data_IF_848472701390
#
_entry.id   IF_848472701390
#
_cell.length_a   1.000
_cell.length_b   1.000
_cell.length_c   1.000
_cell.angle_alpha   90.00
_cell.angle_beta   90.00
_cell.angle_gamma   90.00
#
_symmetry.space_group_name_H-M   'P 1'
#
loop_
_entity.id
_entity.type
_entity.pdbx_description
1 polymer ?
#
# COMPACT_ATOMS: atom_id res chain seq x y z
N UNK A 1 26.29 -9.13 -2.84
CA UNK A 1 24.90 -8.95 -1.53
C UNK A 1 23.57 -8.72 -2.08
N UNK A 2 23.17 -9.68 -1.90
CA UNK A 2 21.49 -9.83 -2.11
C UNK A 2 20.45 -8.65 -1.44
N UNK A 3 19.73 -7.87 -2.21
CA UNK A 3 18.75 -6.79 -1.45
C UNK A 3 17.90 -7.47 -1.34
N UNK A 4 16.51 -6.73 -0.26
CA UNK A 4 15.23 -7.44 -0.67
C UNK A 4 14.53 -6.54 -2.28
N UNK A 5 13.51 -7.56 -2.54
CA UNK A 5 13.16 -7.15 -3.82
C UNK A 5 12.53 -5.39 -3.32
N UNK A 6 12.38 -4.26 -4.30
CA UNK A 6 12.29 -3.34 -4.27
C UNK A 6 10.89 -2.99 -4.84
N UNK A 7 9.84 -2.66 -4.79
CA UNK A 7 7.82 -2.42 -5.16
C UNK A 7 8.31 -0.59 -4.56
N UNK A 8 7.24 -0.30 -5.49
CA UNK A 8 6.81 1.03 -5.19
C UNK A 8 5.30 1.00 -4.67
N UNK A 9 5.13 1.71 -3.90
CA UNK A 9 3.59 2.39 -3.46
C UNK A 9 3.16 3.12 -4.13
N UNK A 10 2.55 4.05 -4.61
CA UNK A 10 1.94 5.09 -4.91
C UNK A 10 1.26 6.08 -3.63
N UNK A 11 2.01 7.13 -3.34
CA UNK A 11 2.20 8.19 -2.24
C UNK A 11 0.62 8.56 -2.30
N UNK A 12 0.52 8.95 -1.34
CA UNK A 12 -0.81 9.90 -0.59
C UNK A 12 0.00 11.14 -0.12
N UNK A 13 0.07 11.94 -0.26
CA UNK A 13 0.55 13.45 0.24
C UNK A 13 -0.66 14.27 -0.02
N UNK A 14 -0.99 15.13 0.93
CA UNK A 14 -2.06 15.80 0.93
C UNK A 14 -2.29 16.97 0.40
N UNK A 15 -0.52 17.48 0.44
CA UNK A 15 0.07 18.63 -0.18
C UNK A 15 0.28 18.36 -1.64
N UNK A 16 0.07 17.77 -2.34
CA UNK A 16 0.31 17.35 -3.81
C UNK A 16 -1.33 16.69 -4.54
N UNK A 17 -1.25 17.01 -5.85
CA UNK A 17 -2.17 16.73 -6.50
C UNK A 17 -2.23 15.31 -6.40
N UNK A 18 -3.21 14.44 -6.52
CA UNK A 18 -3.92 13.60 -6.43
C UNK A 18 -3.20 12.54 -7.87
N UNK A 19 -3.08 13.28 -8.85
CA UNK A 19 -2.84 12.76 -9.76
C UNK A 19 -0.97 12.68 -10.32
N UNK A 20 -0.57 13.07 -9.17
CA UNK A 20 0.76 12.59 -9.26
C UNK A 20 1.38 11.18 -9.41
N UNK A 21 0.15 10.18 -8.65
CA UNK A 21 0.02 9.08 -8.93
C UNK A 21 0.09 8.27 -9.58
N UNK A 22 -0.30 8.75 -11.11
CA UNK A 22 -0.07 7.95 -12.22
C UNK A 22 1.35 8.42 -13.09
N UNK A 23 2.03 9.81 -12.62
CA UNK A 23 3.51 9.74 -13.20
C UNK A 23 4.33 8.83 -12.15
N UNK A 24 4.02 8.66 -10.91
CA UNK A 24 4.80 7.94 -10.41
C UNK A 24 4.90 6.07 -10.82
N UNK A 25 3.39 5.91 -10.99
CA UNK A 25 3.01 4.63 -11.57
C UNK A 25 4.19 4.30 -12.69
N UNK A 26 4.29 4.88 -13.75
CA UNK A 26 4.26 5.28 -15.00
C UNK A 26 6.21 4.87 -14.60
N UNK A 27 7.35 6.07 -13.74
CA UNK A 27 8.07 6.16 -13.00
C UNK A 27 8.67 4.41 -12.83
N UNK A 28 7.80 3.49 -11.88
CA UNK A 28 8.08 2.67 -11.59
C UNK A 28 7.99 1.35 -12.53
N UNK A 29 7.48 1.47 -13.14
CA UNK A 29 6.81 0.90 -14.69
C UNK A 29 8.37 0.96 -15.41
N UNK A 30 8.85 2.13 -16.12
CA UNK A 30 10.31 2.59 -16.41
C UNK A 30 11.38 1.97 -15.92
N UNK A 31 11.36 1.95 -14.47
CA UNK A 31 12.66 1.59 -13.56
C UNK A 31 12.41 -0.04 -13.47
N UNK A 32 11.64 -1.01 -14.25
CA UNK A 32 11.34 -2.33 -14.24
C UNK A 32 11.14 -2.64 -12.25
N UNK A 33 10.70 -2.10 -11.51
CA UNK A 33 10.04 -2.02 -10.02
C UNK A 33 9.40 -3.48 -9.88
N UNK A 34 9.75 -3.88 -9.07
CA UNK A 34 9.22 -5.83 -9.12
C UNK A 34 7.36 -5.68 -9.01
N UNK A 35 7.07 -4.58 -7.94
CA UNK A 35 5.45 -4.48 -8.12
C UNK A 35 4.56 -3.23 -7.64
N UNK A 36 3.76 -2.60 -8.24
CA UNK A 36 3.14 -1.51 -7.66
C UNK A 36 1.91 -1.79 -7.03
N UNK A 37 2.46 -1.15 -5.61
CA UNK A 37 0.98 -0.75 -4.58
C UNK A 37 0.22 0.25 -5.01
N UNK A 38 -1.16 0.00 -4.66
CA UNK A 38 -2.42 0.83 -4.71
C UNK A 38 -2.92 0.79 -3.62
N UNK A 39 -2.59 1.95 -2.87
CA UNK A 39 -3.42 1.74 -1.39
C UNK A 39 -5.19 2.89 -1.72
N UNK A 40 -5.85 2.79 -0.69
CA UNK A 40 -6.89 3.22 -0.71
C UNK A 40 -7.08 4.56 0.29
N UNK A 41 -6.97 5.65 0.09
CA UNK A 41 -7.21 6.17 0.72
C UNK A 41 -8.51 7.49 0.76
N UNK A 42 -8.45 8.81 0.75
CA UNK A 42 -9.73 10.29 0.58
C UNK A 42 -9.29 10.36 -0.61
N UNK A 43 -8.64 10.01 -1.63
CA UNK A 43 -8.72 10.33 -2.96
C UNK A 43 -9.44 9.53 -4.21
N UNK A 44 -8.89 8.63 -4.78
CA UNK A 44 -8.86 7.36 -5.68
C UNK A 44 -9.81 6.14 -4.79
N UNK A 45 -10.68 5.46 -5.53
CA UNK A 45 -10.63 4.16 -5.40
C UNK A 45 -9.96 2.91 -5.91
N UNK A 46 -9.58 2.22 -5.52
CA UNK A 46 -8.10 1.55 -5.30
C UNK A 46 -8.36 1.09 -6.68
N UNK A 47 -9.51 -0.11 -6.95
CA UNK A 47 -10.04 -0.97 -8.64
C UNK A 47 -9.59 0.42 -9.54
N UNK A 48 -10.94 1.23 -9.65
CA UNK A 48 -10.62 2.70 -10.70
C UNK A 48 -9.22 2.69 -11.12
N UNK A 49 -8.47 3.33 -9.75
CA UNK A 49 -6.99 3.94 -9.71
C UNK A 49 -6.53 2.51 -10.49
N UNK A 50 -6.10 1.21 -10.22
CA UNK A 50 -5.41 0.32 -10.92
C UNK A 50 -5.89 0.13 -12.38
N UNK A 51 -7.02 0.08 -12.15
CA UNK A 51 -7.76 -0.51 -14.05
C UNK A 51 -7.14 0.54 -14.57
N UNK A 52 -6.89 1.77 -14.50
CA UNK A 52 -6.77 2.57 -15.15
C UNK A 52 -4.89 2.61 -15.59
N UNK A 53 -4.41 2.44 -14.27
CA UNK A 53 -3.25 2.64 -14.36
C UNK A 53 -2.89 0.80 -14.96
N UNK A 54 -3.72 -0.19 -15.30
CA UNK A 54 -2.81 -1.28 -15.60
C UNK A 54 -3.66 -1.85 -16.92
N UNK A 55 -3.99 -0.49 -17.62
CA UNK A 55 -4.54 -0.35 -19.63
C UNK A 55 -3.14 0.50 -19.74
N UNK A 56 -2.63 0.73 -19.11
CA UNK A 56 -1.55 1.73 -19.97
C UNK A 56 -0.18 0.69 -19.79
N UNK A 57 0.44 1.03 -21.21
CA UNK A 57 1.69 -0.01 -21.74
C UNK A 57 2.26 -0.81 -20.35
N UNK A 58 2.62 -2.10 -20.36
CA UNK A 58 3.47 -2.02 -19.30
C UNK A 58 3.17 -3.28 -18.37
N UNK A 59 3.90 -4.25 -17.65
CA UNK A 59 4.01 -5.55 -17.30
C UNK A 59 3.79 -5.60 -15.90
N UNK A 60 3.93 -4.59 -14.62
CA UNK A 60 4.35 -4.25 -13.78
C UNK A 60 3.35 -5.36 -12.85
N UNK A 61 3.29 -6.40 -11.79
CA UNK A 61 1.92 -6.71 -10.80
C UNK A 61 1.94 -5.17 -10.52
N UNK A 62 0.36 -5.86 -9.93
CA UNK A 62 -0.22 -4.86 -9.07
C UNK A 62 -0.76 -5.61 -7.85
N UNK A 63 -0.78 -5.10 -6.44
CA UNK A 63 -0.90 -5.10 -5.02
C UNK A 63 -1.66 -4.53 -4.88
N UNK A 64 -3.39 -4.60 -4.71
CA UNK A 64 -4.66 -3.40 -4.17
C UNK A 64 -4.53 -3.48 -2.94
N UNK A 65 -4.38 -1.91 -2.44
CA UNK A 65 -4.78 -1.86 -1.18
C UNK A 65 -3.03 -1.62 -0.19
N UNK A 66 -3.08 -1.89 1.44
CA UNK A 66 -4.28 -2.32 1.87
C UNK A 66 -5.57 -1.50 1.83
N UNK A 67 -6.41 -2.63 1.60
CA UNK A 67 -7.56 -2.19 1.47
C UNK A 67 -8.46 -2.22 2.89
N UNK A 68 -9.13 -1.36 3.12
CA UNK A 68 -10.11 -1.45 4.53
C UNK A 68 -11.09 -2.08 4.65
N UNK A 69 -11.30 -3.56 5.29
CA UNK A 69 -12.11 -4.35 5.55
C UNK A 69 -13.14 -4.04 6.06
N UNK A 70 -13.11 -3.07 7.00
CA UNK A 70 -14.25 -2.15 7.60
C UNK A 70 -15.13 -2.19 6.92
N UNK A 71 -15.16 -1.31 5.28
CA UNK A 71 -15.79 -0.74 4.10
C UNK A 71 -16.26 -1.26 3.25
N UNK A 72 -15.29 -2.45 3.00
CA UNK A 72 -15.90 -2.95 1.69
C UNK A 72 -15.99 -4.74 2.41
N UNK A 73 -17.22 -5.36 1.66
CA UNK A 73 -17.34 -6.56 1.74
C UNK A 73 -16.34 -7.64 0.95
N UNK A 74 -15.91 -8.68 2.17
CA UNK A 74 -14.92 -10.20 1.23
C UNK A 74 -15.22 -9.96 -0.58
N UNK A 75 -17.13 -9.99 -0.30
CA UNK A 75 -17.32 -10.18 -2.09
C UNK A 75 -17.33 -9.64 -2.93
N UNK A 76 -17.00 -8.22 -2.30
CA UNK A 76 -16.62 -6.71 -3.21
C UNK A 76 -15.21 -6.77 -3.53
N UNK A 77 -14.11 -7.17 -2.58
CA UNK A 77 -13.14 -6.95 -2.33
C UNK A 77 -12.49 -7.98 -3.60
N UNK A 78 -12.78 -9.16 -3.82
CA UNK A 78 -12.89 -10.20 -4.55
C UNK A 78 -13.27 -10.28 -5.88
N UNK A 79 -14.04 -9.47 -5.82
CA UNK A 79 -14.83 -8.51 -7.20
C UNK A 79 -14.03 -7.88 -7.99
N UNK A 80 -13.81 -6.93 -6.85
CA UNK A 80 -12.39 -5.88 -7.44
C UNK A 80 -11.48 -6.44 -8.11
N UNK A 81 -10.73 -6.87 -7.64
CA UNK A 81 -9.31 -7.75 -7.69
C UNK A 81 -9.23 -8.47 -9.11
N UNK A 82 -10.55 -9.87 -9.34
CA UNK A 82 -10.64 -10.13 -10.44
C UNK A 82 -10.80 -9.25 -12.16
N UNK A 83 -11.80 -8.81 -11.16
CA UNK A 83 -12.56 -7.03 -12.49
C UNK A 83 -10.99 -6.56 -13.05
N UNK A 84 -9.91 -6.05 -12.48
CA UNK A 84 -8.87 -5.56 -12.27
C UNK A 84 -7.67 -6.62 -13.35
N UNK A 85 -7.82 -7.53 -12.68
CA UNK A 85 -6.94 -8.40 -13.42
C UNK A 85 -7.51 -9.00 -15.21
N UNK A 86 -8.80 -9.31 -14.83
CA UNK A 86 -9.72 -9.67 -15.97
C UNK A 86 -9.07 -8.32 -16.92
N UNK A 87 -9.55 -7.21 -16.76
CA UNK A 87 -9.12 -6.04 -17.66
C UNK A 87 -7.84 -5.27 -18.13
N UNK A 88 -7.07 -5.64 -17.05
CA UNK A 88 -5.64 -5.35 -17.74
C UNK A 88 -4.65 -6.18 -18.19
N UNK A 89 -4.58 -7.51 -17.84
CA UNK A 89 -4.33 -8.50 -17.84
C UNK A 89 -3.43 -8.79 -17.18
N UNK A 90 -3.00 -7.93 -16.15
CA UNK A 90 -2.06 -8.21 -15.11
C UNK A 90 -2.07 -9.18 -14.13
N UNK A 91 -1.26 -9.49 -13.35
CA UNK A 91 -0.83 -10.20 -12.17
C UNK A 91 -1.48 -9.48 -11.11
N UNK A 92 -2.51 -9.20 -10.39
CA UNK A 92 -3.12 -8.79 -9.05
C UNK A 92 -3.41 -9.37 -7.89
N UNK A 93 -2.45 -8.47 -6.97
CA UNK A 93 -2.34 -9.51 -5.40
C UNK A 93 -3.21 -8.45 -4.95
N UNK A 94 -3.26 -8.87 -3.56
CA UNK A 94 -4.57 -8.03 -2.41
C UNK A 94 -3.46 -7.27 -1.45
N UNK A 95 -3.68 -6.23 -1.03
CA UNK A 95 -3.60 -6.58 0.49
C UNK A 95 -4.39 -5.91 1.19
N UNK A 96 -4.81 -6.34 2.48
CA UNK A 96 -6.12 -6.22 3.76
C UNK A 96 -5.48 -5.31 5.04
N UNK A 97 -6.43 -4.82 5.24
CA UNK A 97 -6.22 -3.60 6.63
C UNK A 97 -7.38 -3.95 7.23
N UNK A 98 -6.67 -2.83 8.86
CA UNK A 98 -8.48 -2.90 9.80
C UNK A 98 -8.42 -1.43 9.50
N UNK A 99 -7.71 -0.81 8.81
CA UNK A 99 -7.38 0.57 9.00
C UNK A 99 -7.85 1.57 10.10
N UNK A 100 -7.84 2.40 9.81
CA UNK A 100 -8.39 3.59 11.45
C UNK A 100 -9.30 3.55 11.64
N UNK A 101 -9.94 4.33 13.33
CA UNK A 101 -10.75 4.49 13.50
C UNK A 101 -11.57 5.92 12.59
N UNK A 102 -10.98 6.68 12.10
CA UNK A 102 -11.48 8.00 11.29
C UNK A 102 -11.81 7.29 10.06
N UNK A 103 -11.60 6.47 9.36
CA UNK A 103 -11.47 6.09 8.27
C UNK A 103 -13.20 5.38 8.38
N UNK A 104 -12.89 4.21 9.25
CA UNK A 104 -13.79 3.56 9.45
C UNK A 104 -15.10 3.64 9.91
N UNK A 105 -14.59 4.81 10.74
CA UNK A 105 -16.31 4.96 11.84
C UNK A 105 -16.44 6.05 11.07
N UNK A 106 -16.01 7.30 10.89
CA UNK A 106 -16.19 8.71 11.06
C UNK A 106 -16.37 8.92 9.75
N UNK A 107 -15.43 8.46 8.80
CA UNK A 107 -16.05 8.85 7.23
C UNK A 107 -16.70 7.39 6.79
N UNK A 108 -17.03 6.49 7.11
CA UNK A 108 -17.74 5.35 6.54
C UNK A 108 -19.08 5.05 7.58
N UNK A 109 -18.81 5.84 8.59
CA UNK A 109 -20.02 5.34 9.55
C UNK A 109 -20.27 4.08 10.34
N UNK A 110 -19.25 3.38 9.74
CA UNK A 110 -19.29 1.61 10.04
C UNK A 110 -18.45 1.30 11.27
N UNK A 111 -18.91 0.67 12.19
CA UNK A 111 -18.56 -0.11 13.43
C UNK A 111 -16.92 -0.65 13.11
N UNK A 112 -15.95 -0.07 13.87
CA UNK A 112 -14.77 -1.03 13.77
C UNK A 112 -14.64 -1.53 15.45
N UNK A 113 -14.80 -3.11 15.13
CA UNK A 113 -14.93 -3.82 16.33
C UNK A 113 -14.36 -5.40 16.32
N UNK A 114 -13.52 -6.04 16.89
CA UNK A 114 -12.78 -7.11 16.84
C UNK A 114 -11.93 -7.67 15.61
N UNK A 115 -11.66 -6.35 15.44
CA UNK A 115 -10.97 -5.91 14.12
C UNK A 115 -9.67 -6.94 13.51
N UNK A 116 -9.21 -7.89 15.31
CA UNK A 116 -8.35 -9.12 14.27
C UNK A 116 -8.85 -10.51 13.52
N UNK A 117 -10.48 -10.73 14.37
CA UNK A 117 -11.36 -11.68 13.86
C UNK A 117 -12.02 -11.13 12.31
N UNK A 118 -12.62 -10.05 12.53
CA UNK A 118 -12.64 -9.70 10.74
C UNK A 118 -11.88 -9.82 9.98
N UNK A 119 -10.57 -9.30 10.44
CA UNK A 119 -9.43 -9.87 9.29
C UNK A 119 -9.10 -11.06 9.12
N UNK A 120 -9.06 -12.17 10.20
CA UNK A 120 -9.55 -13.14 9.84
C UNK A 120 -10.39 -13.76 8.55
N UNK A 121 -11.58 -13.96 9.69
CA UNK A 121 -12.85 -13.94 8.22
C UNK A 121 -12.77 -13.33 6.84
N UNK A 122 -12.34 -12.12 6.80
CA UNK A 122 -11.78 -11.41 5.66
C UNK A 122 -10.86 -11.85 4.63
N UNK A 123 -10.08 -12.42 5.47
CA UNK A 123 -8.56 -13.03 4.91
C UNK A 123 -9.08 -14.36 3.97
N UNK A 124 -9.71 -15.34 4.78
CA UNK A 124 -10.34 -16.33 4.83
C UNK A 124 -11.61 -16.73 3.22
N UNK A 125 -12.84 -15.77 3.41
CA UNK A 125 -13.22 -15.74 2.49
C UNK A 125 -12.88 -15.02 0.94
N UNK A 126 -12.13 -13.97 0.96
CA UNK A 126 -11.64 -13.58 0.25
C UNK A 126 -10.62 -14.51 -0.66
N UNK A 127 -9.55 -15.28 0.11
CA UNK A 127 -9.04 -16.47 -0.56
C UNK A 127 -9.88 -17.36 -1.04
N UNK A 128 -10.89 -17.70 -0.58
CA UNK A 128 -11.47 -19.39 -1.28
C UNK A 128 -12.40 -18.36 -2.67
N UNK A 129 -12.77 -17.25 -2.66
CA UNK A 129 -13.51 -16.11 -3.44
C UNK A 129 -12.42 -16.44 -4.74
N UNK A 130 -11.02 -15.91 -4.34
CA UNK A 130 -9.94 -15.66 -5.40
C UNK A 130 -9.66 -16.99 -5.68
N UNK A 131 -9.97 -18.10 -5.47
CA UNK A 131 -9.61 -19.50 -5.64
C UNK A 131 -10.57 -20.23 -6.30
N UNK A 132 -11.97 -19.06 -6.66
CA UNK A 132 -13.34 -20.14 -7.72
C UNK A 132 -14.18 -20.52 -7.11
N UNK A 133 -13.95 -21.07 -5.38
CA UNK A 133 -14.87 -21.60 -4.46
C UNK A 133 -16.19 -20.93 -4.49
N UNK A 134 -16.95 -21.94 -4.39
CA UNK A 134 -18.40 -21.29 -4.01
C UNK A 134 -18.12 -21.60 -2.60
N UNK A 135 -18.62 -19.64 -1.86
CA UNK A 135 -17.92 -19.76 -0.24
C UNK A 135 -19.33 -20.28 0.63
N UNK A 136 -19.45 -20.97 1.26
CA UNK A 136 -20.47 -20.93 2.72
C UNK A 136 -19.94 -20.56 4.02
N UNK A 137 -19.93 -19.66 4.02
CA UNK A 137 -19.02 -19.03 5.64
C UNK A 137 -20.05 -18.20 6.53
N UNK A 138 -20.52 -18.58 7.41
CA UNK A 138 -21.15 -17.80 8.73
C UNK A 138 -20.42 -17.65 10.19
N UNK A 139 -19.63 -16.46 9.80
CA UNK A 139 -18.54 -15.70 10.69
C UNK A 139 -19.25 -15.12 12.07
N UNK A 140 -18.46 -14.86 13.06
CA UNK A 140 -19.17 -13.69 13.84
C UNK A 140 -19.29 -12.84 13.66
N UNK A 141 -18.52 -11.97 12.57
CA UNK A 141 -18.57 -10.81 11.87
C UNK A 141 -18.92 -10.73 10.25
N UNK A 142 -18.46 -11.44 9.65
CA UNK A 142 -18.58 -11.82 8.15
C UNK A 142 -19.48 -13.01 7.82
N UNK A 143 -20.02 -12.92 6.65
CA UNK A 143 -21.54 -14.25 6.44
C UNK A 143 -21.39 -14.11 4.63
N UNK A 144 -21.16 -15.14 4.39
CA UNK A 144 -21.47 -15.46 2.69
C UNK A 144 -22.16 -16.36 2.70
N UNK A 145 -23.43 -16.82 1.79
CA UNK A 145 -23.94 -18.02 1.56
C UNK A 145 -23.71 -18.13 -0.27
N UNK A 146 -23.39 -19.21 -0.89
CA UNK A 146 -23.70 -19.45 -1.75
C UNK A 146 -22.68 -18.74 -3.05
N UNK A 147 -22.32 -17.70 -2.76
CA UNK A 147 -21.84 -17.02 -3.63
C UNK A 147 -20.56 -17.40 -4.32
N UNK A 148 -20.14 -17.14 -5.44
CA UNK A 148 -18.96 -17.91 -6.17
C UNK A 148 -18.70 -16.31 -7.31
N UNK A 149 -17.29 -16.59 -7.86
CA UNK A 149 -17.22 -15.61 -8.78
C UNK A 149 -16.84 -16.48 -10.01
N UNK A 150 -17.36 -15.18 -11.11
CA UNK A 150 -17.70 -16.16 -12.28
C UNK A 150 -16.36 -15.44 -13.25
N UNK A 151 -15.57 -14.84 -13.03
CA UNK A 151 -14.58 -14.59 -13.73
C UNK A 151 -13.44 -15.61 -13.40
N UNK A 152 -12.25 -15.34 -14.19
CA UNK A 152 -11.36 -16.99 -13.60
C UNK A 152 -10.71 -16.62 -12.54
N UNK A 153 -10.04 -17.69 -11.94
CA UNK A 153 -9.50 -17.78 -10.67
C UNK A 153 -7.82 -17.08 -10.54
N UNK A 154 -7.74 -16.31 -9.70
CA UNK A 154 -6.74 -15.67 -9.42
C UNK A 154 -5.63 -16.74 -8.73
N UNK A 155 -6.05 -17.72 -7.97
CA UNK A 155 -5.60 -18.50 -6.82
C UNK A 155 -5.75 -20.03 -7.50
N UNK A 156 -4.34 -20.45 -7.56
CA UNK A 156 -4.76 -22.27 -6.98
C UNK A 156 -5.62 -22.77 -5.85
N UNK A 157 -6.57 -23.50 -6.23
CA UNK A 157 -7.20 -24.08 -5.00
C UNK A 157 -6.74 -24.83 -4.39
N UNK A 158 -6.42 -24.41 -2.78
CA UNK A 158 -6.14 -25.10 -1.94
C UNK A 158 -6.65 -26.17 -1.87
N UNK A 159 -6.06 -27.45 -1.92
CA UNK A 159 -6.89 -28.45 -1.13
C UNK A 159 -6.90 -28.33 0.38
N UNK A 160 -8.59 -28.30 0.65
CA UNK A 160 -8.55 -28.03 1.61
C UNK A 160 -8.22 -27.75 3.32
N UNK A 161 -8.26 -26.41 2.96
CA UNK A 161 -8.06 -25.89 4.40
C UNK A 161 -9.83 -25.81 4.99
N UNK A 162 -10.07 -26.72 5.48
CA UNK A 162 -11.63 -26.79 6.25
C UNK A 162 -11.53 -26.03 6.80
N UNK A 163 -12.92 -24.43 5.94
CA UNK A 163 -13.69 -23.56 6.91
C UNK A 163 -14.64 -24.44 7.96
N UNK A 164 -13.74 -24.29 9.26
CA UNK A 164 -14.06 -25.22 9.83
C UNK A 164 -15.99 -24.65 10.80
N UNK A 165 -16.75 -25.98 10.35
CA UNK A 165 -18.03 -25.51 10.83
C UNK A 165 -17.77 -25.26 12.11
N UNK A 166 -17.89 -24.46 12.99
CA UNK A 166 -18.26 -24.31 13.93
C UNK A 166 -19.50 -23.71 14.29
N UNK A 167 -20.58 -24.48 14.06
CA UNK A 167 -22.11 -24.34 14.84
C UNK A 167 -23.02 -24.94 13.93
N UNK A 168 -23.48 -25.97 14.28
CA UNK A 168 -24.81 -26.87 13.87
C UNK A 168 -25.11 -25.90 12.85
N UNK A 169 -26.01 -26.85 11.97
CA UNK A 169 -26.74 -26.11 10.73
C UNK A 169 -28.29 -25.84 10.85
N UNK A 170 -29.03 -25.20 11.76
CA UNK A 170 -30.57 -25.14 11.43
C UNK A 170 -30.84 -24.84 9.90
N UNK A 171 -31.21 -26.00 9.44
CA UNK A 171 -32.01 -25.88 8.33
C UNK A 171 -32.99 -24.95 7.75
N UNK A 172 -32.65 -24.51 6.94
CA UNK A 172 -33.29 -23.64 5.81
C UNK A 172 -34.11 -24.09 4.62
N UNK A 173 -35.06 -23.99 4.04
CA UNK A 173 -35.93 -24.61 3.15
C UNK A 173 -34.85 -24.40 1.70
N UNK A 174 -34.87 -25.70 1.32
CA UNK A 174 -34.92 -25.74 -0.27
C UNK A 174 -35.84 -25.08 -1.04
N UNK A 175 -35.79 -24.50 -2.12
CA UNK A 175 -36.01 -24.15 -3.26
C UNK A 175 -36.07 -25.03 -3.99
N UNK A 176 -36.95 -25.33 -4.54
CA UNK A 176 -36.44 -27.21 -5.91
C UNK A 176 -35.73 -26.32 -7.36
N UNK A 177 -34.65 -27.23 -7.50
CA UNK A 177 -33.88 -26.96 -8.92
C UNK A 177 -34.53 -27.92 -9.52
N UNK A 178 -34.81 -27.00 -11.18
CA UNK A 178 -35.51 -27.23 -12.35
C UNK A 178 -34.20 -27.75 -13.20
N UNK A 179 -34.39 -28.48 -13.35
CA UNK A 179 -33.24 -29.66 -14.21
C UNK A 179 -33.73 -28.99 -15.59
N UNK A 180 -32.77 -28.16 -16.33
CA UNK A 180 -32.84 -27.66 -17.97
C UNK A 180 -31.76 -27.82 -18.87
N UNK A 181 -31.75 -29.30 -19.49
CA UNK A 181 -30.97 -29.99 -20.13
C UNK A 181 -30.53 -28.68 -21.35
N UNK A 182 -29.20 -28.52 -21.68
CA UNK A 182 -28.57 -27.56 -22.91
C UNK A 182 -28.58 -28.20 -23.84
N UNK A 183 -27.85 -27.38 -25.19
CA UNK A 183 -27.42 -27.60 -26.33
C UNK A 183 -25.90 -27.29 -26.61
N UNK A 184 -25.65 -28.50 -27.08
CA UNK A 184 -24.57 -28.02 -27.85
C UNK A 184 -23.43 -27.21 -28.46
N UNK A 185 -22.23 -26.92 -28.61
CA UNK A 185 -21.31 -26.96 -30.27
C UNK A 185 -21.55 -25.27 -30.55
N UNK A 186 -20.46 -24.53 -30.90
CA UNK A 186 -20.04 -23.30 -31.30
C UNK A 186 -18.96 -22.88 -31.42
N UNK A 187 -18.09 -22.60 -32.19
CA UNK A 187 -16.71 -21.93 -32.23
C UNK A 187 -16.22 -20.93 -31.23
N UNK A 188 -14.92 -21.08 -30.93
CA UNK A 188 -14.15 -20.47 -30.27
C UNK A 188 -13.16 -19.42 -30.94
N UNK A 189 -13.67 -18.13 -30.90
CA UNK A 189 -12.16 -16.89 -30.90
C UNK A 189 -11.08 -17.06 -30.38
N UNK A 190 -10.23 -17.49 -31.82
CA UNK A 190 -8.70 -17.41 -30.84
C UNK A 190 -8.26 -16.04 -30.41
N UNK A 191 -8.53 -15.91 -29.28
CA UNK A 191 -7.64 -14.50 -28.83
C UNK A 191 -6.40 -15.18 -28.21
N UNK A 192 -5.24 -15.12 -29.10
CA UNK A 192 -3.90 -14.70 -28.81
C UNK A 192 -3.31 -14.18 -27.52
N UNK A 193 -3.58 -15.12 -26.31
CA UNK A 193 -3.44 -14.43 -25.11
C UNK A 193 -1.13 -14.68 -25.19
N UNK A 194 -1.04 -13.28 -24.90
CA UNK A 194 0.40 -13.32 -24.92
C UNK A 194 0.95 -13.60 -23.42
N UNK A 195 1.68 -14.37 -23.62
CA UNK A 195 2.60 -15.63 -22.69
C UNK A 195 2.90 -14.52 -21.00
N UNK A 196 2.64 -14.17 -20.20
CA UNK A 196 3.28 -13.67 -18.92
C UNK A 196 4.17 -14.00 -18.88
N UNK A 197 5.28 -13.26 -18.36
CA UNK A 197 7.27 -13.75 -18.32
C UNK A 197 6.94 -14.44 -17.02
N UNK A 198 7.86 -15.44 -17.87
CA UNK A 198 7.78 -16.64 -16.59
C UNK A 198 8.75 -16.71 -14.79
N UNK A 199 8.79 -15.29 -14.94
CA UNK A 199 9.14 -14.78 -13.18
C UNK A 199 7.71 -14.17 -12.51
N UNK A 200 6.96 -14.14 -12.68
CA UNK A 200 5.36 -13.63 -12.34
C UNK A 200 4.44 -14.87 -12.07
N UNK A 201 4.66 -15.27 -10.82
CA UNK A 201 3.46 -15.86 -10.57
C UNK A 201 2.07 -15.38 -11.05
N UNK A 202 1.08 -16.81 -11.40
CA UNK A 202 -0.26 -15.71 -11.65
C UNK A 202 -1.30 -15.26 -10.79
N UNK A 203 -0.75 -14.31 -10.19
CA UNK A 203 -1.18 -13.08 -8.65
C UNK A 203 -2.51 -13.83 -7.50
N UNK A 204 -3.04 -12.48 -7.04
CA UNK A 204 -4.18 -13.79 -5.69
C UNK A 204 -3.14 -13.74 -4.87
N UNK A 205 -1.90 -13.30 -4.35
CA UNK A 205 -1.69 -13.04 -3.24
C UNK A 205 -2.11 -12.53 -2.03
N UNK A 206 -2.36 -13.12 -0.72
CA UNK A 206 -3.42 -11.92 -0.28
C UNK A 206 -2.16 -11.28 0.90
N UNK A 207 -1.23 -10.45 0.77
CA UNK A 207 -1.21 -9.85 1.70
C UNK A 207 -1.87 -8.76 2.93
N UNK A 208 -1.56 -9.22 3.91
CA UNK A 208 -1.80 -8.48 5.46
C UNK A 208 -1.12 -7.26 5.99
N UNK A 209 -1.71 -6.26 6.15
CA UNK A 209 -1.09 -4.98 6.72
C UNK A 209 -1.57 -5.13 8.39
N UNK A 210 0.24 -5.72 9.38
CA UNK A 210 -0.18 -5.76 10.71
C UNK A 210 1.15 -5.38 11.54
N UNK A 211 0.83 -5.24 12.84
CA UNK A 211 2.09 -4.81 13.44
C UNK A 211 1.53 -5.01 15.08
N UNK A 212 0.29 -4.90 15.46
CA UNK A 212 -0.13 -5.47 16.59
C UNK A 212 -0.01 -6.76 16.91
N UNK A 213 0.32 -7.38 18.00
CA UNK A 213 0.09 -9.00 18.11
C UNK A 213 -0.39 -9.81 17.66
N UNK A 214 -2.03 -9.39 18.12
CA UNK A 214 -3.21 -9.94 17.30
C UNK A 214 -3.17 -10.12 15.64
N UNK A 215 -2.70 -8.85 15.34
CA UNK A 215 -2.97 -8.63 13.62
C UNK A 215 -1.74 -9.52 13.55
N UNK A 216 -0.46 -9.48 13.95
CA UNK A 216 0.67 -10.68 13.47
C UNK A 216 0.16 -12.41 13.63
N UNK A 217 -0.94 -12.06 14.80
CA UNK A 217 -1.04 -14.04 14.45
C UNK A 217 -2.26 -14.03 13.75
N UNK A 218 -3.20 -13.32 13.24
CA UNK A 218 -3.69 -13.35 12.08
C UNK A 218 -3.37 -13.21 10.78
N UNK A 219 -1.95 -12.71 10.58
CA UNK A 219 -1.29 -12.75 8.94
C UNK A 219 -0.34 -14.07 9.24
N UNK A 220 -0.01 -14.28 10.29
CA UNK A 220 0.73 -15.64 10.33
C UNK A 220 -0.20 -16.86 9.95
N UNK A 221 -1.02 -16.66 10.62
CA UNK A 221 -1.79 -18.02 10.26
C UNK A 221 -2.61 -18.25 8.58
N UNK A 222 -3.09 -17.08 8.50
CA UNK A 222 -4.00 -16.99 7.30
C UNK A 222 -3.31 -16.22 6.19
N UNK A 223 -2.85 -15.09 6.09
CA UNK A 223 -2.01 -14.31 5.15
C UNK A 223 -1.07 -15.24 4.11
N UNK A 224 -0.60 -15.17 2.90
CA UNK A 224 0.24 -15.22 1.89
C UNK A 224 1.52 -14.27 2.36
N UNK A 225 1.34 -12.49 2.90
CA UNK A 225 2.49 -11.88 3.03
C UNK A 225 2.13 -11.55 4.07
N UNK A 226 3.56 -10.47 5.00
CA UNK A 226 2.81 -9.70 6.11
C UNK A 226 3.62 -8.00 5.51
N UNK A 227 2.65 -7.03 5.56
CA UNK A 227 2.72 -5.33 5.28
C UNK A 227 2.94 -5.00 6.89
N UNK A 228 4.11 -4.53 6.59
CA UNK A 228 4.68 -3.58 8.23
C UNK A 228 4.67 -2.19 7.75
N UNK A 229 4.57 -0.88 7.77
CA UNK A 229 4.09 0.55 7.61
C UNK A 229 5.20 1.41 9.06
N UNK A 230 5.92 1.93 8.65
CA UNK A 230 6.47 3.06 9.51
C UNK A 230 7.34 2.46 10.65
N UNK A 231 7.65 1.50 10.76
CA UNK A 231 8.56 0.93 11.28
C UNK A 231 9.99 0.90 11.19
N UNK A 232 10.65 1.11 12.45
CA UNK A 232 12.10 1.23 12.28
C UNK A 232 12.87 -0.60 11.51
N UNK A 233 14.18 -0.50 11.34
CA UNK A 233 14.25 -1.72 11.47
C UNK A 233 14.35 -2.78 12.80
N UNK A 234 14.60 -2.19 13.52
CA UNK A 234 14.52 -3.08 15.15
C UNK A 234 13.32 -3.59 15.17
N UNK A 235 12.28 -2.59 15.12
CA UNK A 235 10.91 -3.11 15.08
C UNK A 235 10.11 -4.12 13.48
N UNK A 236 10.91 -3.79 12.84
CA UNK A 236 11.10 -4.87 11.57
C UNK A 236 11.49 -6.58 12.01
N UNK A 237 12.33 -6.32 12.71
CA UNK A 237 13.15 -7.56 13.32
C UNK A 237 12.67 -8.45 14.60
N UNK A 238 11.52 -7.55 15.17
CA UNK A 238 10.57 -7.97 16.06
C UNK A 238 9.71 -8.51 15.89
N UNK A 239 8.67 -7.49 14.24
CA UNK A 239 7.76 -8.76 13.99
C UNK A 239 8.35 -9.62 13.11
N UNK A 240 9.36 -9.46 12.32
CA UNK A 240 9.88 -11.20 11.58
C UNK A 240 9.61 -12.06 12.68
N UNK A 241 10.54 -11.73 13.83
CA UNK A 241 10.39 -12.70 14.72
C UNK A 241 9.45 -13.58 15.32
N UNK A 242 8.44 -12.35 16.04
CA UNK A 242 6.78 -12.85 16.36
C UNK A 242 5.94 -13.43 14.73
N UNK A 243 6.20 -13.06 14.06
CA UNK A 243 5.53 -13.75 12.81
C UNK A 243 6.11 -15.14 13.01
N UNK A 244 7.35 -15.35 12.70
CA UNK A 244 7.95 -16.72 12.58
C UNK A 244 7.15 -17.59 14.01
N UNK A 245 7.00 -17.16 15.09
CA UNK A 245 6.72 -17.98 16.18
C UNK A 245 5.35 -17.93 16.09
N UNK A 246 4.14 -16.99 15.62
CA UNK A 246 2.89 -17.54 15.23
C UNK A 246 3.12 -18.82 14.10
N UNK A 247 3.64 -18.92 12.99
CA UNK A 247 3.17 -19.51 11.82
C UNK A 247 3.85 -20.35 12.51
N UNK A 248 4.88 -20.78 13.09
CA UNK A 248 5.17 -22.15 13.51
C UNK A 248 4.33 -22.70 14.73
N UNK A 249 3.50 -21.96 15.52
CA UNK A 249 2.49 -22.40 16.31
C UNK A 249 1.40 -22.65 15.29
N UNK A 250 0.94 -22.50 14.35
CA UNK A 250 -0.12 -22.52 13.35
C UNK A 250 0.21 -23.82 12.45
N UNK A 251 1.45 -24.38 12.29
CA UNK A 251 1.82 -25.52 11.89
C UNK A 251 2.36 -25.33 10.25
N UNK A 252 2.63 -23.86 10.18
CA UNK A 252 2.99 -23.45 8.40
C UNK A 252 4.19 -22.67 8.43
N UNK A 253 4.83 -22.40 7.33
CA UNK A 253 6.27 -21.76 7.32
C UNK A 253 5.64 -19.87 7.38
N UNK A 254 6.53 -19.35 7.92
CA UNK A 254 6.41 -18.03 8.37
C UNK A 254 6.47 -17.59 6.87
N UNK A 255 5.36 -16.66 6.27
CA UNK A 255 4.89 -15.52 5.39
C UNK A 255 6.19 -14.38 5.47
N UNK A 256 6.39 -14.38 3.89
CA UNK A 256 6.93 -13.18 3.67
C UNK A 256 7.12 -11.86 4.16
N UNK A 257 7.63 -10.81 4.52
CA UNK A 257 7.66 -9.62 4.84
C UNK A 257 7.98 -8.59 4.12
N UNK A 258 6.73 -7.41 3.69
CA UNK A 258 7.28 -6.55 2.88
C UNK A 258 7.30 -5.32 4.30
N UNK A 259 7.97 -3.94 3.79
CA UNK A 259 8.03 -3.31 4.75
C UNK A 259 7.89 -1.90 3.44
N UNK A 260 7.09 -0.98 4.35
CA UNK A 260 6.53 -0.21 3.76
C UNK A 260 7.90 0.93 3.94
N UNK A 261 8.49 1.72 3.42
CA UNK A 261 9.03 3.14 3.69
C UNK A 261 9.47 3.99 2.84
N UNK A 262 9.13 5.34 3.49
CA UNK A 262 8.82 6.73 2.63
C UNK A 262 10.76 6.70 2.44
N UNK A 263 10.83 7.45 1.39
CA UNK A 263 12.28 7.14 0.43
C UNK A 263 12.43 8.88 0.07
N UNK A 264 13.22 9.45 0.32
CA UNK A 264 13.76 10.26 -1.04
C UNK A 264 15.16 10.55 -0.74
N UNK A 265 15.75 10.40 -2.03
CA UNK A 265 17.22 10.76 -2.17
C UNK A 265 17.78 12.23 -2.30
N UNK A 266 18.91 12.86 -1.98
CA UNK A 266 19.13 13.99 -1.77
C UNK A 266 18.11 15.10 -1.16
N UNK A 267 17.11 15.03 0.03
CA UNK A 267 16.49 15.22 0.20
C UNK A 267 16.32 16.50 0.27
N UNK A 268 15.44 17.94 0.28
CA UNK A 268 15.26 19.17 0.59
C UNK A 268 14.40 19.50 1.41
N UNK A 269 14.23 20.57 2.25
CA UNK A 269 13.59 21.05 3.27
C UNK A 269 11.97 20.53 2.58
N UNK A 270 11.54 20.94 1.41
CA UNK A 270 10.01 20.44 1.00
C UNK A 270 9.69 18.73 0.92
N UNK A 271 10.16 18.25 1.32
CA UNK A 271 10.43 16.56 1.21
C UNK A 271 10.45 16.50 2.30
N UNK A 272 10.94 16.95 3.43
CA UNK A 272 10.59 16.74 4.91
C UNK A 272 10.00 17.26 5.33
N UNK A 273 9.05 18.23 4.96
CA UNK A 273 7.84 19.25 5.18
C UNK A 273 6.80 18.26 4.98
N UNK A 274 6.78 17.42 3.28
CA UNK A 274 5.52 16.86 2.96
C UNK A 274 5.74 15.25 4.38
N UNK A 275 6.87 14.80 4.37
CA UNK A 275 6.64 14.00 5.04
C UNK A 275 6.43 13.28 6.68
N UNK A 276 7.06 15.12 7.32
CA UNK A 276 6.30 14.73 8.67
C UNK A 276 4.80 15.43 8.78
N UNK A 277 3.83 16.18 7.44
CA UNK A 277 2.77 16.28 7.08
C UNK A 277 1.75 14.84 7.44
N UNK A 278 2.79 13.76 6.40
CA UNK A 278 2.31 12.73 6.50
C UNK A 278 2.20 11.86 7.55
N UNK A 279 2.94 12.14 8.95
CA UNK A 279 3.12 11.57 10.16
C UNK A 279 2.20 11.71 10.94
N UNK A 280 1.83 12.85 10.90
CA UNK A 280 0.79 13.69 11.84
C UNK A 280 -0.49 12.76 12.23
N UNK A 281 -1.33 12.36 11.05
CA UNK A 281 -2.15 11.30 11.25
C UNK A 281 -2.05 9.69 11.83
N UNK A 282 -0.82 9.62 11.84
CA UNK A 282 -0.19 8.02 12.58
C UNK A 282 -0.60 8.84 14.36
N UNK A 283 0.46 9.47 14.33
CA UNK A 283 0.73 9.36 15.79
C UNK A 283 -0.36 9.14 16.75
N UNK A 284 -1.99 9.21 16.33
CA UNK A 284 -2.93 9.38 17.13
C UNK A 284 -3.64 7.99 16.81
N UNK A 285 -3.05 6.98 15.44
CA UNK A 285 -3.60 6.02 15.51
C UNK A 285 -3.17 5.17 16.23
N UNK A 286 -4.63 3.61 16.49
CA UNK A 286 -4.18 2.99 17.20
C UNK A 286 -3.35 2.27 16.86
N UNK A 287 -2.37 1.69 17.82
CA UNK A 287 -0.90 0.93 17.40
C UNK A 287 -0.09 1.51 16.54
N UNK A 288 0.07 2.49 16.13
CA UNK A 288 1.24 3.26 15.87
C UNK A 288 1.99 4.28 16.92
N UNK A 289 1.08 4.60 17.70
CA UNK A 289 0.99 5.51 18.77
C UNK A 289 2.49 4.65 19.67
N UNK A 290 2.03 3.77 20.04
CA UNK A 290 2.80 2.68 20.75
C UNK A 290 4.08 2.63 20.15
N UNK A 291 4.32 2.24 18.61
CA UNK A 291 5.07 2.33 17.68
C UNK A 291 6.21 3.29 17.85
N UNK A 292 5.80 4.36 17.94
CA UNK A 292 6.29 5.77 18.10
C UNK A 292 7.07 6.24 19.54
N UNK A 293 6.11 5.59 19.97
CA UNK A 293 6.43 5.88 22.04
C UNK A 293 7.86 4.98 21.51
N UNK A 294 7.56 3.72 21.32
CA UNK A 294 8.88 2.27 21.64
C UNK A 294 9.93 2.91 20.77
N UNK A 295 9.94 3.91 19.69
CA UNK A 295 11.14 4.28 19.07
C UNK A 295 11.54 5.46 19.15
N UNK A 296 10.84 5.92 20.86
CA UNK A 296 11.58 7.02 21.14
C UNK A 296 11.05 8.87 21.00
N UNK A 297 9.62 8.50 19.88
CA UNK A 297 9.32 9.67 19.99
C UNK A 297 7.70 9.69 21.05
N UNK A 298 7.86 9.47 22.52
CA UNK A 298 6.86 9.28 22.90
C UNK A 298 6.14 11.05 23.37
N UNK A 299 7.10 11.97 23.34
CA UNK A 299 6.41 13.36 23.72
C UNK A 299 5.58 13.56 22.96
N UNK A 300 6.01 13.96 20.99
CA UNK A 300 5.02 13.98 19.88
C UNK A 300 3.53 13.46 19.68
N UNK A 301 3.90 12.31 20.61
CA UNK A 301 2.39 11.03 20.61
C UNK A 301 1.58 11.67 21.73
N UNK A 302 2.53 12.10 23.30
CA UNK A 302 1.56 12.37 23.98
C UNK A 302 0.99 14.04 23.52
N UNK A 303 1.17 14.46 23.35
CA UNK A 303 1.19 16.21 22.12
C UNK A 303 -0.40 15.73 21.37
N UNK A 304 0.13 14.82 20.56
CA UNK A 304 -1.00 14.79 19.49
C UNK A 304 -2.49 13.92 20.23
N UNK A 305 -2.28 13.01 21.63
CA UNK A 305 -3.09 12.47 22.13
C UNK A 305 -3.85 13.36 22.52
N UNK A 306 -3.14 14.49 23.16
CA UNK A 306 -3.75 15.56 24.44
C UNK A 306 -4.66 16.32 23.50
N UNK A 307 -4.81 16.47 22.69
CA UNK A 307 -6.37 17.20 21.61
C UNK A 307 -5.07 18.21 21.47
N UNK A 308 -4.12 18.69 21.02
CA UNK A 308 -3.03 19.92 20.33
C UNK A 308 -3.85 19.77 18.78
N UNK A 309 -3.76 21.33 18.30
CA UNK A 309 -4.03 21.60 17.20
C UNK A 309 -3.03 20.63 16.00
N UNK A 310 -3.49 20.24 15.03
CA UNK A 310 -2.37 19.58 13.62
C UNK A 310 -1.25 20.28 13.59
N UNK A 311 -1.16 21.28 13.60
CA UNK A 311 -0.40 22.13 12.97
C UNK A 311 1.05 22.34 14.04
N UNK A 312 0.64 22.34 15.34
CA UNK A 312 1.00 22.12 16.44
C UNK A 312 2.22 20.80 16.70
N UNK A 313 0.99 19.64 16.66
CA UNK A 313 1.76 18.56 16.76
C UNK A 313 3.12 18.46 15.27
N UNK A 314 2.78 18.99 14.07
CA UNK A 314 3.72 19.51 13.11
C UNK A 314 4.76 19.72 13.51
N UNK A 315 4.41 21.15 14.44
CA UNK A 315 6.09 21.79 14.59
C UNK A 315 6.73 21.16 15.44
N UNK A 316 6.12 20.74 16.20
CA UNK A 316 6.89 19.07 17.48
C UNK A 316 7.20 18.16 17.01
N UNK A 317 7.41 17.76 15.67
CA UNK A 317 8.10 16.28 15.16
C UNK A 317 9.25 16.87 15.08
N UNK A 318 10.35 15.79 15.83
CA UNK A 318 11.69 16.16 15.43
C UNK A 318 12.37 15.53 14.14
N UNK A 319 13.05 16.29 13.64
CA UNK A 319 13.86 15.50 12.08
C UNK A 319 14.19 14.29 12.36
N UNK A 320 14.43 13.50 13.30
CA UNK A 320 14.78 12.14 13.73
C UNK A 320 13.60 11.01 13.44
N UNK A 321 12.43 11.87 13.77
CA UNK A 321 11.55 10.70 13.41
C UNK A 321 11.08 10.64 12.19
N UNK A 322 10.96 11.22 11.26
CA UNK A 322 10.96 10.75 9.52
C UNK A 322 12.17 10.13 9.09
N UNK A 323 13.77 10.51 9.69
CA UNK A 323 14.59 9.26 9.18
C UNK A 323 14.52 8.15 9.83
N UNK A 324 14.13 7.71 11.40
CA UNK A 324 13.81 6.70 12.14
C UNK A 324 12.96 5.62 11.04
N UNK A 325 12.11 5.80 10.58
CA UNK A 325 10.80 5.36 9.84
C UNK A 325 11.61 5.38 8.33
N UNK A 326 11.94 5.60 7.82
CA UNK A 326 12.09 6.13 6.43
C UNK A 326 13.63 5.99 5.65
N UNK A 327 13.81 6.03 4.62
CA UNK A 327 15.46 5.93 4.10
C UNK A 327 15.56 7.35 3.38
N UNK A 328 16.80 8.72 3.55
CA UNK A 328 17.03 9.84 3.36
C UNK A 328 17.97 9.92 3.26
N UNK A 329 18.85 10.77 2.37
CA UNK A 329 20.13 10.38 2.23
C UNK A 329 20.47 11.00 0.09
N UNK A 330 22.41 11.00 0.32
CA UNK A 330 22.26 10.16 -1.12
C UNK A 330 22.42 8.90 -0.97
N UNK A 331 22.75 8.51 -2.18
CA UNK A 331 22.83 6.97 -2.39
C UNK A 331 23.67 5.98 -2.07
N UNK A 332 24.61 6.29 -0.87
CA UNK A 332 25.33 5.63 -0.21
C UNK A 332 24.63 4.99 1.06
N UNK A 333 23.89 6.20 1.69
CA UNK A 333 23.17 6.65 2.84
C UNK A 333 22.00 5.76 2.45
N UNK A 334 21.23 5.76 1.10
CA UNK A 334 20.38 4.69 0.81
C UNK A 334 20.08 3.53 0.64
N UNK A 335 21.00 2.81 0.28
CA UNK A 335 21.86 1.71 0.15
C UNK A 335 22.18 0.98 1.74
N UNK A 336 23.00 1.85 2.43
CA UNK A 336 22.89 1.27 3.47
C UNK A 336 21.66 0.83 4.57
N UNK A 337 20.52 1.97 4.36
CA UNK A 337 19.28 1.66 5.27
C UNK A 337 18.67 0.82 4.72
N UNK A 338 18.39 0.19 2.98
CA UNK A 338 18.21 -0.60 2.76
C UNK A 338 18.63 -2.07 3.02
N UNK A 339 19.96 -2.14 3.41
CA UNK A 339 21.01 -2.79 4.00
C UNK A 339 20.29 -3.40 5.55
N UNK A 340 20.01 -2.53 5.97
CA UNK A 340 19.32 -2.64 7.79
C UNK A 340 17.92 -3.04 7.67
N UNK A 341 17.13 -2.73 6.55
CA UNK A 341 16.09 -3.56 6.74
C UNK A 341 15.80 -4.87 6.13
N UNK A 342 16.96 -5.34 5.14
CA UNK A 342 17.72 -6.73 4.57
C UNK A 342 17.90 -7.62 6.08
N UNK A 343 18.62 -6.96 6.90
CA UNK A 343 19.31 -7.84 7.95
C UNK A 343 18.63 -8.03 9.14
N UNK A 344 17.19 -6.66 9.07
CA UNK A 344 16.07 -7.07 9.75
C UNK A 344 15.15 -8.23 9.50
N UNK A 345 15.35 -9.03 8.10
CA UNK A 345 14.78 -9.77 7.49
C UNK A 345 13.58 -9.52 6.73
N UNK A 346 13.14 -8.32 6.33
CA UNK A 346 12.60 -7.89 5.11
C UNK A 346 12.78 -8.21 3.80
N UNK A 347 12.01 -9.49 3.92
CA UNK A 347 12.24 -10.01 1.65
C UNK A 347 11.88 -8.98 0.87
N UNK A 348 11.40 -8.17 1.51
CA UNK A 348 10.23 -6.55 0.25
C UNK A 348 10.59 -5.57 1.06
N UNK A 349 11.11 -4.40 0.20
CA UNK A 349 11.05 -2.86 0.49
C UNK A 349 10.47 -2.51 -0.19
N UNK A 350 9.18 -1.78 0.32
CA UNK A 350 8.15 -0.92 -0.85
C UNK A 350 8.41 0.47 -0.38
N UNK A 351 8.90 1.37 -1.49
CA UNK A 351 9.75 2.45 -1.50
C UNK A 351 8.19 3.20 -1.69
N UNK A 352 7.92 4.43 -0.79
CA UNK A 352 6.97 5.69 -0.70
C UNK A 352 7.48 6.42 -1.51
N UNK A 353 7.68 7.15 -2.41
CA UNK A 353 8.23 8.08 -2.69
C UNK A 353 8.37 9.16 -2.18
N UNK A 354 9.04 10.33 -1.77
CA UNK A 354 8.63 11.45 -1.64
C UNK A 354 8.00 12.12 -3.18
N UNK A 355 7.39 12.88 -3.00
CA UNK A 355 6.81 13.76 -4.58
C UNK A 355 7.11 15.16 -4.37
N UNK A 356 7.31 16.16 -4.85
CA UNK A 356 7.44 17.42 -4.91
C UNK A 356 7.20 18.36 -6.47
N UNK A 357 6.84 19.77 -6.21
CA UNK A 357 6.86 20.23 -7.37
C UNK A 357 7.74 19.88 -8.25
N UNK A 358 9.17 19.89 -8.21
CA UNK A 358 10.00 20.04 -9.06
C UNK A 358 10.10 18.62 -9.41
N UNK A 359 9.76 17.40 -8.74
CA UNK A 359 9.85 15.88 -9.04
C UNK A 359 7.91 15.51 -8.33
N UNK A 360 7.38 15.58 -9.66
CA UNK A 360 5.52 15.12 -8.97
C UNK A 360 5.68 13.33 -9.38
N UNK A 361 6.69 12.94 -10.15
CA UNK A 361 6.60 11.10 -9.84
C UNK A 361 8.11 10.48 -9.26
N UNK A 362 8.63 11.60 -8.29
CA UNK A 362 10.06 11.23 -7.29
C UNK A 362 10.90 10.11 -7.94
N UNK A 363 10.79 10.45 -9.43
CA UNK A 363 11.67 9.79 -10.23
C UNK A 363 13.16 9.86 -9.62
N UNK A 364 13.60 11.06 -9.00
CA UNK A 364 15.27 11.24 -8.96
C UNK A 364 15.42 10.01 -7.38
N UNK A 365 14.50 9.34 -6.72
CA UNK A 365 14.35 8.75 -5.58
C UNK A 365 14.54 7.10 -6.20
N UNK A 366 13.42 7.06 -7.14
CA UNK A 366 13.24 5.67 -7.57
C UNK A 366 14.27 5.63 -8.66
N UNK A 367 14.60 6.40 -9.32
CA UNK A 367 16.16 5.82 -9.69
C UNK A 367 17.64 5.92 -9.04
N UNK A 368 17.64 6.54 -8.54
CA UNK A 368 18.70 5.97 -7.20
C UNK A 368 19.09 5.11 -6.70
N UNK A 369 17.42 3.91 -6.37
CA UNK A 369 17.49 2.99 -6.04
C UNK A 369 17.57 2.01 -6.74
N UNK A 370 17.12 2.19 -8.30
CA UNK A 370 17.17 1.08 -8.93
C UNK A 370 17.94 0.86 -9.42
N UNK A 371 18.93 2.10 -9.28
CA UNK A 371 20.79 1.65 -9.79
C UNK A 371 21.66 1.13 -8.60
N UNK A 372 21.15 1.15 -7.05
CA UNK A 372 21.39 0.18 -6.49
C UNK A 372 21.49 -0.59 -6.30
N UNK A 373 19.93 -1.53 -7.09
CA UNK A 373 19.34 -2.42 -6.76
C UNK A 373 20.36 -3.50 -8.09
N UNK A 374 20.47 -2.70 -9.77
CA UNK A 374 21.94 -3.05 -10.75
C UNK A 374 23.09 -3.50 -10.22
N UNK A 375 23.27 -2.41 -9.10
CA UNK A 375 24.69 -2.61 -8.81
C UNK A 375 24.86 -3.62 -7.90
N UNK A 376 23.91 -4.53 -7.12
CA UNK A 376 24.18 -5.60 -6.45
C UNK A 376 23.91 -6.34 -7.25
N UNK A 377 23.64 -6.74 -8.47
CA UNK A 377 22.89 -7.71 -9.25
C UNK A 377 24.61 -8.20 -10.26
N UNK A 378 25.55 -6.84 -10.41
CA UNK A 378 26.50 -7.33 -11.28
C UNK A 378 27.48 -7.72 -10.60
N UNK A 379 28.09 -9.14 -10.23
CA UNK A 379 29.24 -9.55 -9.37
C UNK A 379 30.47 -8.70 -10.44
N UNK A 380 30.99 -8.13 -9.38
CA UNK A 380 32.60 -7.14 -9.73
C UNK A 380 32.60 -5.81 -10.20
N UNK A 381 31.43 -5.31 -10.11
CA UNK A 381 31.77 -3.35 -10.57
C UNK A 381 31.30 -2.55 -9.10
N UNK A 382 33.08 -2.07 -8.80
CA UNK A 382 33.57 -1.61 -7.92
C UNK A 382 32.89 -0.31 -8.69
N UNK A 383 31.99 0.43 -7.48
CA UNK A 383 31.46 2.21 -7.75
C UNK A 383 32.59 2.73 -8.25
N UNK A 384 32.18 2.95 -10.00
CA UNK A 384 33.46 4.25 -10.63
C UNK A 384 31.89 5.07 -10.32
N UNK A 385 31.95 5.99 -9.84
CA UNK A 385 31.37 7.16 -9.91
C UNK A 385 31.12 7.48 -11.54
N UNK A 386 29.49 7.50 -11.90
CA UNK A 386 28.94 8.52 -12.91
C UNK A 386 28.67 9.77 -12.39
N UNK A 387 30.24 11.06 -12.45
CA UNK A 387 29.99 11.84 -12.12
C UNK A 387 29.41 12.84 -13.45
N UNK A 388 28.04 13.46 -13.65
CA UNK A 388 27.56 14.01 -14.31
C UNK A 388 28.99 15.05 -14.98
N UNK A 389 28.92 15.54 -16.48
CA UNK A 389 29.81 15.95 -16.13
C UNK A 389 29.71 17.62 -15.95
N UNK A 390 30.49 18.07 -15.46
CA UNK A 390 30.70 19.34 -14.37
C UNK A 390 30.55 20.46 -15.66
N UNK A 391 29.89 21.59 -15.52
CA UNK A 391 29.21 22.63 -16.53
C UNK A 391 31.13 23.29 -16.12
N UNK A 392 31.70 23.32 -17.42
CA UNK A 392 32.78 23.87 -17.09
C UNK A 392 32.77 25.57 -17.80
N UNK A 393 33.00 26.00 -16.41
CA UNK A 393 33.31 27.34 -16.53
C UNK A 393 34.45 27.68 -17.29
N UNK A 394 34.13 29.24 -18.73
CA UNK A 394 34.95 29.55 -19.64
C UNK A 394 34.04 30.58 -19.63
N UNK A 395 34.90 31.96 -19.52
CA UNK A 395 34.14 33.90 -19.66
C UNK A 395 34.12 34.35 -20.66
N UNK A 396 33.74 35.31 -20.36
CA UNK A 396 33.27 36.67 -21.16
C UNK A 396 33.22 36.84 -22.52
N UNK A 397 31.73 37.50 -22.79
CA UNK A 397 31.70 38.95 -23.69
C UNK A 397 30.39 39.28 -23.38
N UNK A 398 30.48 40.32 -22.84
CA UNK A 398 29.18 41.97 -23.08
C UNK A 398 28.50 41.65 -24.54
N UNK A 399 27.55 42.12 -24.08
CA UNK A 399 26.46 43.00 -25.27
C UNK A 399 25.27 43.06 -25.22
N UNK A 400 24.87 44.46 -24.70
CA UNK A 400 23.66 44.88 -25.23
C UNK A 400 21.85 44.33 -24.99
N UNK A 401 21.41 45.23 -23.86
CA UNK A 401 19.93 45.69 -23.85
C UNK A 401 18.79 45.33 -25.07
N UNK A 402 17.82 44.55 -24.75
CA UNK A 402 16.28 45.39 -25.30
C UNK A 402 15.32 45.28 -24.21
N UNK A 403 14.52 46.36 -23.66
CA UNK A 403 12.89 46.48 -23.01
C UNK A 403 12.03 45.29 -24.22
N UNK A 404 11.31 45.29 -23.01
CA UNK A 404 9.70 44.66 -23.50
C UNK A 404 8.47 43.68 -22.29
N UNK A 405 8.28 44.87 -21.41
CA UNK A 405 6.86 44.54 -21.35
C UNK A 405 6.13 43.77 -20.95
N UNK A 406 5.81 42.89 -19.56
CA UNK A 406 4.61 43.35 -18.44
C UNK A 406 3.64 42.14 -18.55
N UNK A 407 2.88 41.63 -17.47
CA UNK A 407 2.84 40.32 -16.93
C UNK A 407 1.28 40.22 -17.30
N UNK A 408 0.74 39.09 -17.63
CA UNK A 408 -0.41 38.80 -17.35
C UNK A 408 -1.11 37.92 -16.00
N UNK A 409 -1.74 38.65 -14.78
CA UNK A 409 -2.22 38.16 -13.84
C UNK A 409 -3.38 36.69 -14.47
N UNK A 410 -2.92 35.48 -13.90
CA UNK A 410 -4.32 34.39 -14.35
C UNK A 410 -4.41 34.55 -12.71
N UNK A 411 -5.69 34.42 -12.31
CA UNK A 411 -6.50 34.50 -10.79
C UNK A 411 -6.73 32.75 -11.04
N UNK A 412 -6.39 32.34 -10.15
CA UNK A 412 -6.30 30.75 -9.54
C UNK A 412 -7.69 30.70 -8.68
N UNK A 413 -8.90 29.83 -8.46
CA UNK A 413 -9.44 30.17 -7.39
C UNK A 413 -9.37 29.37 -6.73
N UNK A 414 -9.93 30.08 -5.28
CA UNK A 414 -9.72 29.56 -4.30
C UNK A 414 -10.87 29.02 -3.83
N UNK A 415 -10.74 27.29 -3.16
CA UNK A 415 -11.85 26.61 -2.65
C UNK A 415 -12.00 26.59 -1.53
N UNK A 416 -12.51 27.60 -0.70
CA UNK A 416 -13.13 27.81 0.29
C UNK A 416 -13.66 26.40 1.36
N UNK A 417 -12.54 26.43 2.75
CA UNK A 417 -13.18 25.04 3.45
C UNK A 417 -14.76 25.23 4.14
N UNK A 418 -15.96 24.64 4.61
CA UNK A 418 -16.60 25.08 5.21
C UNK A 418 -16.53 24.79 6.77
N UNK A 419 -16.72 26.35 6.99
CA UNK A 419 -16.65 26.83 8.61
C UNK A 419 -17.65 26.18 9.58
N UNK A 420 -17.25 25.38 10.84
CA UNK A 420 -18.05 25.10 11.73
C UNK A 420 -19.31 26.19 12.22
N UNK A 421 -20.60 25.46 11.54
CA UNK A 421 -21.79 26.29 12.40
C UNK A 421 -21.77 26.31 14.03
N UNK A 422 -21.50 27.36 14.60
CA UNK A 422 -21.55 27.65 16.26
C UNK A 422 -22.98 27.15 16.15
N UNK A 423 -23.35 26.51 17.14
CA UNK A 423 -24.45 26.65 18.03
C UNK A 423 -24.78 27.66 19.31
N UNK A 424 -25.76 28.42 18.93
CA UNK A 424 -26.45 29.28 19.81
C UNK A 424 -27.61 28.98 20.44
N UNK A 425 -27.37 28.37 21.91
CA UNK A 425 -28.53 28.10 22.40
C UNK A 425 -29.97 29.38 22.55
N UNK A 426 -30.96 28.79 22.28
CA UNK A 426 -32.26 29.80 22.39
C UNK A 426 -33.36 29.12 23.20
N UNK A 427 -33.43 29.40 24.33
CA UNK A 427 -34.77 28.81 25.12
C UNK A 427 -35.74 29.20 24.79
N UNK A 428 -37.17 28.54 24.83
CA UNK A 428 -38.73 29.13 25.22
C UNK A 428 -39.83 28.23 24.41
N UNK A 429 -39.82 27.62 26.01
CA UNK A 429 -41.48 27.24 26.29
C UNK A 429 -41.57 25.47 25.76
#
# INVERSE_FOLDING_TARGET
>A
MTFPKLSVSLPYWQNRPPLDALAVAEAAEKLAYHRLWIGEMATFDAFALATAIGRSPGRMPLCLGPLPIGVRTPATIAMGAATVAALTGRPVDLALGTSSTVLVRDWHGRRRHRTARHLDETTRIVGALLAGEKVEYDGLIERTRGFRLRLPALRPTRAHAVLGSGAAARGWPSVGSTTGRGPSTGDRPSAAHRAAPADVGPGGEIAVAAFGERALDVAARCADRVVLNLVTPAQTARCVTAIGEFAARAGRAAPPVSVWVTAGADPDADMFTTVRSGVVGYLRAPGYDAMFTEAGFGEVVRLAHGGAHPRDVLAAIPDELPAAVGMFGDPATLAARLGTYRDAGADEVVVVPVTTAADPAGYRTLDALAAIRESATRPGAELRGRLLPGSGSGPHANGASRSGSGPATGEVPRFETPGAAGDSAGSGR
#
